data_IF_501377897033
#
_entry.id   IF_501377897033
#
_cell.length_a   1.000
_cell.length_b   1.000
_cell.length_c   1.000
_cell.angle_alpha   90.00
_cell.angle_beta   90.00
_cell.angle_gamma   90.00
#
_symmetry.space_group_name_H-M   'P 1'
#
loop_
_entity.id
_entity.type
_entity.pdbx_description
1 polymer ?
#
# COMPACT_ATOMS: atom_id res chain seq x y z
N UNK A 1 21.88 -37.63 -85.57
CA UNK A 1 22.72 -36.72 -85.87
C UNK A 1 22.72 -35.43 -85.13
N UNK A 2 23.52 -34.65 -84.05
CA UNK A 2 23.26 -33.65 -83.35
C UNK A 2 22.16 -33.25 -82.89
N UNK A 3 22.14 -33.48 -81.76
CA UNK A 3 21.55 -32.79 -80.62
C UNK A 3 23.08 -31.65 -80.27
N UNK A 4 21.60 -30.55 -80.33
CA UNK A 4 22.43 -28.93 -79.47
C UNK A 4 21.37 -28.35 -79.93
N UNK A 5 20.24 -28.04 -78.88
CA UNK A 5 20.45 -26.27 -78.81
C UNK A 5 18.37 -26.37 -78.29
N UNK A 6 18.84 -27.01 -77.02
CA UNK A 6 17.46 -25.97 -75.97
C UNK A 6 18.13 -26.25 -74.59
N UNK A 7 18.78 -24.94 -74.70
CA UNK A 7 19.02 -24.56 -72.90
C UNK A 7 19.13 -23.10 -73.16
N UNK A 8 17.96 -22.29 -73.03
CA UNK A 8 18.34 -20.81 -72.11
C UNK A 8 16.53 -20.83 -72.28
N UNK A 9 16.11 -20.68 -71.26
CA UNK A 9 14.41 -20.57 -71.01
C UNK A 9 13.81 -20.95 -69.84
N UNK A 10 14.21 -21.04 -68.54
CA UNK A 10 13.63 -21.37 -67.23
C UNK A 10 14.40 -20.82 -66.76
N UNK A 11 14.68 -19.74 -65.94
CA UNK A 11 15.18 -18.92 -64.93
C UNK A 11 14.58 -17.77 -64.60
N UNK A 12 13.51 -17.13 -65.33
CA UNK A 12 12.60 -16.24 -64.55
C UNK A 12 11.31 -15.84 -64.18
N UNK A 13 11.03 -17.17 -63.93
CA UNK A 13 9.53 -17.66 -63.50
C UNK A 13 9.36 -17.55 -62.17
N UNK A 14 10.80 -18.14 -61.23
CA UNK A 14 10.39 -18.49 -59.78
C UNK A 14 11.15 -17.41 -58.79
N UNK A 15 10.87 -16.06 -59.15
CA UNK A 15 11.61 -14.75 -57.82
C UNK A 15 10.23 -14.37 -57.86
N UNK A 16 9.04 -14.37 -57.75
CA UNK A 16 7.72 -13.37 -57.89
C UNK A 16 6.77 -13.68 -56.81
N UNK A 17 6.98 -15.15 -56.21
CA UNK A 17 6.34 -15.98 -55.60
C UNK A 17 6.17 -16.14 -54.00
N UNK A 18 7.40 -15.25 -53.17
CA UNK A 18 7.84 -15.13 -52.05
C UNK A 18 7.53 -14.00 -51.16
N UNK A 19 7.15 -12.99 -51.85
CA UNK A 19 6.87 -11.42 -51.03
C UNK A 19 5.56 -11.22 -50.24
N UNK A 20 4.29 -12.54 -50.27
CA UNK A 20 3.61 -11.99 -49.41
C UNK A 20 3.31 -12.84 -48.11
N UNK A 21 3.90 -13.42 -47.57
CA UNK A 21 3.65 -14.29 -46.37
C UNK A 21 4.47 -13.48 -45.17
N UNK A 22 5.08 -12.21 -45.00
CA UNK A 22 5.15 -11.90 -44.16
C UNK A 22 4.61 -10.71 -43.40
N UNK A 23 3.75 -10.76 -43.23
CA UNK A 23 2.77 -9.45 -42.89
C UNK A 23 1.65 -9.34 -41.93
N UNK A 24 1.79 -10.37 -40.92
CA UNK A 24 1.12 -10.98 -40.09
C UNK A 24 1.35 -11.27 -38.69
N UNK A 25 2.57 -11.14 -38.15
CA UNK A 25 3.39 -11.49 -36.89
C UNK A 25 3.72 -10.52 -36.26
N UNK A 26 4.11 -8.92 -36.94
CA UNK A 26 4.93 -8.02 -36.20
C UNK A 26 4.29 -7.24 -35.51
N UNK A 27 2.37 -7.10 -35.28
CA UNK A 27 2.20 -5.83 -34.75
C UNK A 27 1.76 -6.66 -33.31
N UNK A 28 1.69 -7.35 -32.60
CA UNK A 28 1.48 -8.06 -31.45
C UNK A 28 3.29 -8.00 -30.34
N UNK A 29 4.11 -8.30 -30.96
CA UNK A 29 5.54 -8.44 -30.37
C UNK A 29 6.13 -6.81 -30.04
N UNK A 30 5.88 -6.07 -30.75
CA UNK A 30 6.05 -4.64 -31.55
C UNK A 30 5.24 -3.91 -30.09
N UNK A 31 3.95 -4.23 -29.33
CA UNK A 31 3.01 -3.74 -28.86
C UNK A 31 3.73 -3.91 -27.46
N UNK A 32 3.81 -5.41 -27.17
CA UNK A 32 4.60 -5.94 -26.21
C UNK A 32 6.13 -4.94 -25.56
N UNK A 33 6.52 -4.96 -26.57
CA UNK A 33 8.47 -4.58 -26.53
C UNK A 33 8.46 -3.01 -26.44
N UNK A 34 7.37 -2.19 -26.47
CA UNK A 34 7.01 -1.01 -26.87
C UNK A 34 6.91 -0.61 -25.12
N UNK A 35 5.93 -1.26 -25.05
CA UNK A 35 4.95 -1.17 -23.42
C UNK A 35 5.83 -1.43 -22.36
N UNK A 36 6.71 -2.76 -23.06
CA UNK A 36 8.31 -3.18 -21.58
C UNK A 36 8.94 -1.92 -22.22
N UNK A 37 9.29 -1.12 -22.64
CA UNK A 37 10.35 -0.50 -23.33
C UNK A 37 9.69 1.10 -22.88
N UNK A 38 8.53 1.52 -22.73
CA UNK A 38 7.98 2.71 -21.90
C UNK A 38 8.08 2.60 -20.13
N UNK A 39 7.97 1.03 -20.17
CA UNK A 39 7.84 0.76 -18.46
C UNK A 39 9.44 1.11 -17.91
N UNK A 40 10.79 0.87 -18.73
CA UNK A 40 11.99 0.93 -18.28
C UNK A 40 12.45 2.14 -18.43
N UNK A 41 11.81 3.27 -18.73
CA UNK A 41 12.59 4.37 -19.14
C UNK A 41 12.23 5.60 -18.08
N UNK A 42 10.83 4.95 -17.12
CA UNK A 42 10.37 5.48 -15.97
C UNK A 42 11.49 5.74 -14.95
N UNK A 43 12.79 6.95 -14.97
CA UNK A 43 13.21 6.88 -13.80
C UNK A 43 12.66 7.59 -12.57
N UNK A 44 12.90 7.02 -10.89
CA UNK A 44 12.37 7.52 -10.57
C UNK A 44 13.22 8.32 -9.65
N UNK A 45 14.05 8.93 -9.90
CA UNK A 45 15.32 9.85 -9.79
C UNK A 45 14.78 11.56 -9.74
N UNK A 46 13.64 11.84 -10.05
CA UNK A 46 12.87 13.21 -10.30
C UNK A 46 11.80 13.23 -9.25
N UNK A 47 11.16 12.20 -8.72
CA UNK A 47 9.85 12.23 -7.81
C UNK A 47 11.06 13.22 -6.90
N UNK A 48 9.67 13.34 -5.77
CA UNK A 48 10.22 14.04 -4.41
C UNK A 48 9.69 13.17 -3.55
N UNK A 49 9.45 11.79 -3.50
CA UNK A 49 9.13 10.62 -2.72
C UNK A 49 9.45 9.51 -2.81
N UNK A 50 9.80 8.05 -2.12
CA UNK A 50 10.00 7.22 -2.86
C UNK A 50 8.59 6.38 -2.98
N UNK A 51 8.17 5.31 -3.42
CA UNK A 51 7.21 4.12 -3.63
C UNK A 51 7.30 3.06 -2.64
N UNK A 52 6.30 2.54 -1.83
CA UNK A 52 6.17 1.56 -0.94
C UNK A 52 5.18 0.40 -1.62
N UNK A 53 5.20 -0.87 -1.14
CA UNK A 53 4.16 -1.01 -1.34
C UNK A 53 3.25 -1.75 0.02
N UNK A 54 1.69 -1.59 0.39
CA UNK A 54 1.43 -2.36 1.08
C UNK A 54 0.60 -3.45 0.72
N UNK A 55 1.03 -4.25 1.75
CA UNK A 55 0.89 -5.60 1.78
C UNK A 55 -0.71 -5.87 1.60
N UNK A 56 -1.78 -5.14 2.02
CA UNK A 56 -3.17 -5.35 1.83
C UNK A 56 -3.99 -5.07 0.27
N UNK A 57 -2.99 -4.49 -0.88
CA UNK A 57 -2.77 -4.63 -2.08
C UNK A 57 -2.97 -6.31 -2.61
N UNK A 58 -2.50 -6.74 -1.96
CA UNK A 58 -2.72 -8.63 -2.26
C UNK A 58 -3.52 -9.65 -1.47
N UNK A 59 -4.23 -8.77 -0.77
CA UNK A 59 -4.94 -9.65 0.14
C UNK A 59 -5.52 -10.18 -0.79
N UNK A 60 -6.50 -10.68 -1.81
CA UNK A 60 -7.20 -11.25 -2.42
C UNK A 60 -6.63 -12.67 -2.68
N UNK A 61 -5.27 -12.50 -3.21
CA UNK A 61 -4.35 -13.75 -3.35
C UNK A 61 -4.25 -14.57 -2.21
N UNK A 62 -4.01 -13.42 -1.18
CA UNK A 62 -3.45 -13.96 0.23
C UNK A 62 -4.32 -14.74 0.79
N UNK A 63 -5.52 -14.79 0.72
CA UNK A 63 -7.11 -14.90 1.74
C UNK A 63 -7.64 -16.61 1.06
N UNK A 64 -7.14 -16.40 -0.91
CA UNK A 64 -7.32 -17.65 -0.86
C UNK A 64 -5.86 -18.62 -1.33
N UNK A 65 -4.95 -18.20 -0.02
CA UNK A 65 -4.09 -19.16 -0.67
C UNK A 65 -3.50 -19.42 -2.02
N UNK A 66 -3.70 -18.20 -3.02
CA UNK A 66 -2.47 -18.91 -3.88
C UNK A 66 -1.28 -17.89 -3.88
N UNK A 67 -0.81 -16.93 -2.64
CA UNK A 67 0.48 -16.06 -2.37
C UNK A 67 0.41 -16.65 -1.21
N UNK A 68 1.57 -17.15 -0.56
CA UNK A 68 1.97 -16.92 1.05
C UNK A 68 2.25 -15.54 0.99
N UNK A 69 1.78 -14.97 2.31
CA UNK A 69 2.21 -13.73 3.00
C UNK A 69 4.28 -13.82 2.96
N UNK A 70 4.54 -14.41 3.17
CA UNK A 70 6.04 -15.08 3.07
C UNK A 70 6.79 -14.77 2.06
N UNK A 71 6.21 -14.80 0.92
CA UNK A 71 6.69 -14.17 -0.30
C UNK A 71 6.54 -12.84 -1.02
N UNK A 72 6.09 -11.87 -0.03
CA UNK A 72 6.07 -10.44 -0.19
C UNK A 72 6.71 -9.34 -0.65
N UNK A 73 7.76 -9.80 0.10
CA UNK A 73 9.35 -8.76 -0.27
C UNK A 73 9.74 -9.51 -1.98
N UNK A 74 9.55 -10.58 -2.47
CA UNK A 74 9.66 -11.13 -3.56
C UNK A 74 8.90 -10.32 -4.80
N UNK A 75 7.09 -10.31 -4.17
CA UNK A 75 6.45 -9.84 -5.12
C UNK A 75 6.24 -8.18 -4.88
N UNK A 76 6.90 -7.77 -4.01
CA UNK A 76 7.25 -6.34 -4.15
C UNK A 76 8.22 -5.74 -5.25
N UNK A 77 9.33 -6.34 -4.87
CA UNK A 77 10.59 -6.35 -5.53
C UNK A 77 10.35 -6.61 -7.42
N UNK A 78 9.46 -7.78 -7.76
CA UNK A 78 9.03 -8.05 -9.21
C UNK A 78 8.24 -6.94 -9.69
N UNK A 79 7.16 -6.34 -8.93
CA UNK A 79 6.71 -5.14 -9.34
C UNK A 79 7.58 -3.55 -9.16
N UNK A 80 8.98 -3.93 -8.85
CA UNK A 80 9.97 -2.81 -8.62
C UNK A 80 9.46 -1.52 -7.61
N UNK A 81 9.25 -2.06 -6.70
CA UNK A 81 8.99 -1.55 -5.06
C UNK A 81 10.46 -1.31 -4.61
N UNK A 82 10.45 -0.58 -3.53
CA UNK A 82 11.55 -0.24 -2.97
C UNK A 82 11.40 -0.46 -1.24
N UNK A 83 10.05 -0.17 -1.02
CA UNK A 83 9.75 -0.21 0.32
C UNK A 83 8.99 -1.15 0.92
N UNK A 84 8.68 -1.87 1.44
CA UNK A 84 7.65 -2.96 2.20
C UNK A 84 6.73 -2.46 3.49
N UNK A 85 5.64 -2.44 3.23
CA UNK A 85 4.27 -2.09 4.68
C UNK A 85 3.36 -3.14 4.98
N UNK A 86 4.03 -4.11 6.20
CA UNK A 86 3.43 -5.34 6.16
C UNK A 86 2.07 -5.25 6.98
N UNK A 87 1.07 -6.19 6.93
CA UNK A 87 -0.33 -6.62 7.62
C UNK A 87 0.12 -7.62 8.54
N UNK A 88 -0.63 -7.53 9.73
CA UNK A 88 0.22 -8.93 10.55
C UNK A 88 -1.26 -9.51 10.54
N UNK A 89 -2.19 -9.55 10.17
CA UNK A 89 -3.64 -10.77 10.18
C UNK A 89 -3.18 -11.67 8.93
N UNK A 90 -1.73 -11.01 7.78
CA UNK A 90 -1.85 -12.14 7.36
C UNK A 90 -1.09 -13.31 8.13
N UNK A 91 -0.46 -12.92 9.31
CA UNK A 91 0.29 -13.91 9.95
C UNK A 91 -0.12 -14.33 11.25
N UNK A 92 -1.29 -13.62 11.44
CA UNK A 92 -1.72 -13.90 12.90
C UNK A 92 -2.38 -15.49 13.24
N UNK A 93 -3.32 -15.79 12.31
CA UNK A 93 -3.29 -17.44 12.08
C UNK A 93 -2.33 -18.13 12.38
N UNK A 94 -1.10 -18.51 12.06
CA UNK A 94 -0.08 -19.35 11.86
C UNK A 94 0.20 -18.90 13.37
N UNK A 95 0.59 -17.81 13.24
CA UNK A 95 1.37 -17.34 15.03
C UNK A 95 0.28 -17.96 16.23
N UNK A 96 -0.72 -17.68 16.38
CA UNK A 96 -1.43 -18.40 17.41
C UNK A 96 -1.71 -19.76 17.02
N UNK A 97 -1.94 -20.24 15.97
CA UNK A 97 -2.25 -21.67 16.69
C UNK A 97 -1.08 -22.58 16.50
N UNK A 98 0.13 -21.91 16.58
CA UNK A 98 1.16 -22.67 17.07
C UNK A 98 1.51 -23.17 18.29
N UNK A 99 2.26 -24.15 19.06
CA UNK A 99 2.18 -24.96 20.10
C UNK A 99 2.91 -23.63 21.41
N UNK A 100 3.57 -22.69 20.50
CA UNK A 100 5.11 -21.40 21.08
C UNK A 100 4.44 -20.77 20.05
N UNK A 101 3.43 -19.62 20.28
CA UNK A 101 3.17 -18.26 19.55
C UNK A 101 4.69 -17.75 19.57
N UNK A 102 5.63 -17.30 20.71
CA UNK A 102 6.47 -16.79 20.36
C UNK A 102 7.52 -17.11 20.23
N UNK A 103 7.29 -18.31 19.65
CA UNK A 103 8.61 -18.67 19.03
C UNK A 103 8.16 -18.62 17.52
N UNK A 104 6.83 -18.87 16.96
CA UNK A 104 6.80 -18.82 15.89
C UNK A 104 6.15 -17.57 15.34
N UNK A 105 6.38 -16.53 16.15
CA UNK A 105 6.41 -15.02 15.81
C UNK A 105 7.89 -15.00 15.66
N UNK A 106 8.62 -15.09 16.48
CA UNK A 106 10.47 -14.98 15.99
C UNK A 106 10.42 -15.58 14.70
N UNK A 107 10.59 -16.72 14.39
CA UNK A 107 10.33 -17.61 13.17
C UNK A 107 9.75 -17.09 12.02
N UNK A 108 8.36 -16.34 11.92
CA UNK A 108 7.98 -15.00 10.61
C UNK A 108 8.44 -14.06 10.78
N UNK A 109 9.26 -13.40 11.96
CA UNK A 109 10.19 -12.05 11.91
C UNK A 109 11.07 -12.41 11.14
N UNK A 110 12.12 -13.65 11.27
CA UNK A 110 13.09 -14.22 10.80
C UNK A 110 13.04 -13.96 9.48
N UNK A 111 12.26 -15.04 9.22
CA UNK A 111 11.77 -15.02 7.53
C UNK A 111 11.96 -13.92 6.48
N UNK A 112 10.67 -12.88 7.42
CA UNK A 112 10.35 -11.21 6.50
C UNK A 112 11.75 -10.71 6.33
N UNK A 113 12.82 -10.78 7.43
CA UNK A 113 13.72 -10.15 7.25
C UNK A 113 14.86 -10.67 6.54
N UNK A 114 14.25 -11.89 6.50
CA UNK A 114 15.39 -12.69 5.08
C UNK A 114 15.62 -12.53 3.84
N UNK A 115 14.13 -12.61 3.45
CA UNK A 115 13.55 -11.80 2.64
C UNK A 115 13.85 -10.54 1.73
N UNK A 116 13.10 -9.48 2.84
CA UNK A 116 13.60 -8.15 2.68
C UNK A 116 15.25 -7.98 2.21
N UNK A 117 16.19 -8.65 2.74
CA UNK A 117 17.67 -8.66 2.98
C UNK A 117 17.95 -9.11 1.82
N UNK A 118 17.36 -10.32 1.27
CA UNK A 118 17.36 -11.30 0.00
C UNK A 118 17.30 -9.99 -1.15
N UNK A 119 15.92 -9.42 -1.07
CA UNK A 119 15.56 -8.66 -2.35
C UNK A 119 16.21 -7.34 -1.94
N UNK A 120 16.97 -7.00 -1.32
CA UNK A 120 17.28 -5.30 -1.05
C UNK A 120 16.37 -4.40 -0.59
N UNK A 121 15.20 -4.75 -0.20
CA UNK A 121 13.69 -3.86 0.66
C UNK A 121 14.16 -3.28 1.68
N UNK A 122 13.70 -1.97 1.43
CA UNK A 122 13.36 -1.43 2.73
C UNK A 122 12.33 -1.98 3.85
N UNK A 123 12.20 -2.50 4.66
CA UNK A 123 11.03 -2.91 6.00
C UNK A 123 10.49 -1.07 6.34
N UNK A 124 9.44 -0.88 6.72
CA UNK A 124 9.08 0.86 6.60
C UNK A 124 7.72 0.60 8.03
N UNK A 125 6.79 -0.43 7.51
CA UNK A 125 6.19 -0.20 9.05
C UNK A 125 5.10 -1.45 9.20
N UNK A 126 4.52 -2.01 10.01
CA UNK A 126 3.59 -2.89 10.04
C UNK A 126 2.03 -2.50 10.43
N UNK A 127 1.50 -2.49 10.13
CA UNK A 127 -0.40 -2.32 10.20
C UNK A 127 -0.81 -3.34 11.19
N UNK A 128 -1.11 -2.62 12.19
CA UNK A 128 -1.61 -4.37 13.06
C UNK A 128 -3.25 -3.99 13.37
N UNK A 129 -3.53 -5.16 13.25
CA UNK A 129 -4.95 -5.82 13.17
C UNK A 129 -5.35 -6.58 14.26
N UNK A 130 -6.18 -6.41 14.71
CA UNK A 130 -7.17 -7.39 15.71
C UNK A 130 -6.56 -7.48 17.14
N UNK A 131 -5.65 -6.67 17.58
CA UNK A 131 -5.11 -6.40 18.73
C UNK A 131 -5.89 -5.75 19.96
N UNK A 132 -7.60 -5.90 19.67
CA UNK A 132 -8.06 -4.87 20.28
C UNK A 132 -8.27 -3.77 19.80
N UNK A 133 -9.68 -2.87 20.80
CA UNK A 133 -9.76 -1.29 20.66
C UNK A 133 -9.36 -0.44 21.86
N UNK A 134 -8.11 0.25 20.89
CA UNK A 134 -7.37 1.46 21.66
C UNK A 134 -8.20 2.50 21.75
N UNK A 135 -9.80 3.02 21.10
CA UNK A 135 -10.38 3.70 21.31
C UNK A 135 -11.62 3.36 22.39
N UNK A 136 -11.46 2.13 23.28
CA UNK A 136 -12.46 1.72 24.57
C UNK A 136 -12.76 2.19 25.18
N UNK A 137 -13.68 2.67 25.94
CA UNK A 137 -14.60 3.72 27.10
C UNK A 137 -13.97 2.88 28.59
N UNK A 138 -14.08 1.50 28.35
CA UNK A 138 -13.58 0.48 28.90
C UNK A 138 -11.96 0.80 29.16
N UNK A 139 -11.67 1.19 30.24
CA UNK A 139 -10.07 1.51 30.26
C UNK A 139 -9.21 -0.07 30.75
N UNK A 140 -10.08 -1.06 31.09
CA UNK A 140 -9.29 -2.48 31.36
C UNK A 140 -8.82 -3.12 29.66
N UNK A 141 -9.98 -2.97 29.05
CA UNK A 141 -10.11 -3.37 27.98
C UNK A 141 -9.04 -2.82 26.77
N UNK A 142 -8.89 -1.18 27.15
CA UNK A 142 -8.21 -0.33 26.56
C UNK A 142 -6.65 -0.17 26.95
N UNK A 143 -6.30 -0.73 27.81
CA UNK A 143 -4.89 -0.82 28.44
C UNK A 143 -4.89 -2.20 28.33
N UNK A 144 -5.42 -3.08 27.97
CA UNK A 144 -5.25 -4.36 27.47
C UNK A 144 -4.61 -4.41 25.97
N UNK A 145 -5.62 -3.28 25.24
CA UNK A 145 -4.94 -3.23 23.82
C UNK A 145 -3.55 -2.62 23.61
N UNK A 146 -3.31 -1.77 24.54
CA UNK A 146 -1.99 -0.96 24.71
C UNK A 146 -1.02 -1.92 24.67
N UNK A 147 -1.47 -2.89 25.42
CA UNK A 147 0.16 -4.23 26.38
C UNK A 147 -0.23 -5.18 25.11
N UNK A 148 -1.02 -5.59 24.36
CA UNK A 148 -0.95 -6.54 23.39
C UNK A 148 -0.87 -5.99 21.72
N UNK A 149 -0.77 -4.51 21.18
CA UNK A 149 0.43 -3.81 20.63
C UNK A 149 1.70 -3.82 20.68
N UNK A 150 2.55 -4.24 22.03
CA UNK A 150 3.93 -3.73 22.38
C UNK A 150 4.57 -4.99 21.60
N UNK A 151 4.23 -6.27 21.57
CA UNK A 151 4.44 -7.28 20.86
C UNK A 151 5.22 -6.96 19.02
N UNK A 152 4.05 -6.04 18.44
CA UNK A 152 4.14 -5.50 17.42
C UNK A 152 5.52 -4.20 17.36
N UNK A 153 5.27 -3.28 18.24
CA UNK A 153 6.46 -2.57 18.39
C UNK A 153 8.30 -3.20 18.90
N UNK A 154 7.73 -4.00 19.52
CA UNK A 154 9.10 -5.05 19.39
C UNK A 154 9.24 -6.09 18.03
N UNK A 155 8.32 -5.99 17.09
CA UNK A 155 8.62 -7.00 15.60
C UNK A 155 8.57 -5.61 15.20
N UNK A 156 8.65 -4.66 14.60
CA UNK A 156 9.25 -3.18 13.98
C UNK A 156 10.03 -2.85 14.42
N UNK A 157 10.48 -2.72 15.79
CA UNK A 157 12.55 -2.85 16.01
C UNK A 157 13.20 -3.82 15.28
N UNK A 158 12.69 -4.78 15.59
CA UNK A 158 13.95 -5.89 15.23
C UNK A 158 13.73 -5.92 13.37
N UNK A 159 12.01 -5.99 12.78
CA UNK A 159 12.43 -5.50 11.05
C UNK A 159 13.33 -4.30 10.66
N UNK A 160 13.59 -3.39 11.31
CA UNK A 160 14.17 -2.34 10.98
C UNK A 160 12.46 -1.33 10.45
N UNK A 161 11.67 -1.44 11.10
CA UNK A 161 10.33 -0.47 10.37
C UNK A 161 10.36 0.86 11.57
N UNK A 162 10.55 1.68 10.60
CA UNK A 162 10.50 3.19 11.30
C UNK A 162 9.29 3.03 12.27
N UNK A 163 8.20 2.43 12.01
CA UNK A 163 6.63 2.71 12.87
C UNK A 163 5.50 1.61 12.38
N UNK A 164 4.63 1.41 13.75
CA UNK A 164 3.84 1.05 13.46
C UNK A 164 2.32 1.77 13.16
N UNK A 165 1.24 1.31 12.01
CA UNK A 165 0.03 1.58 12.52
C UNK A 165 -0.89 1.02 13.29
N UNK A 166 -1.78 1.94 13.36
CA UNK A 166 -2.89 1.31 14.17
C UNK A 166 -4.18 1.71 14.34
N UNK A 167 -5.05 1.16 14.43
CA UNK A 167 -6.48 1.38 14.57
C UNK A 167 -7.24 2.31 15.43
N UNK A 168 -8.15 2.72 15.76
CA UNK A 168 -8.64 3.85 16.33
C UNK A 168 -10.12 3.10 16.52
N UNK A 169 -10.47 1.81 16.95
CA UNK A 169 -11.94 1.78 17.03
C UNK A 169 -11.87 2.00 18.89
N UNK A 170 -13.44 1.84 19.13
CA UNK A 170 -14.03 1.66 20.07
C UNK A 170 -15.39 2.48 20.71
N UNK A 171 -14.47 3.66 21.22
CA UNK A 171 -16.03 4.56 21.57
C UNK A 171 -17.03 5.29 20.49
N UNK A 172 -18.07 5.04 20.31
CA UNK A 172 -18.96 5.80 19.56
C UNK A 172 -18.97 7.71 19.27
N UNK A 173 -18.61 8.10 21.28
CA UNK A 173 -19.18 9.38 21.20
C UNK A 173 -18.00 10.09 20.65
N UNK A 174 -17.63 11.02 20.71
CA UNK A 174 -16.38 11.94 19.67
C UNK A 174 -15.81 12.31 20.74
N UNK A 175 -16.18 12.87 22.24
CA UNK A 175 -15.24 13.22 22.88
C UNK A 175 -14.91 11.96 24.17
N UNK A 176 -15.58 11.18 24.48
CA UNK A 176 -15.25 9.62 24.68
C UNK A 176 -14.19 8.58 24.05
N UNK A 177 -14.50 9.14 22.43
CA UNK A 177 -13.28 8.72 21.83
C UNK A 177 -11.98 9.17 21.92
N UNK A 178 -11.92 11.16 21.53
CA UNK A 178 -10.80 11.51 21.42
C UNK A 178 -9.95 10.81 23.45
N UNK A 179 -10.37 11.40 24.34
CA UNK A 179 -10.07 11.02 25.51
C UNK A 179 -9.48 9.51 25.89
N UNK A 180 -9.96 8.53 24.93
CA UNK A 180 -9.73 7.14 25.19
C UNK A 180 -8.32 7.05 24.46
N UNK A 181 -8.74 7.44 23.07
CA UNK A 181 -7.64 7.17 22.11
C UNK A 181 -6.04 7.86 22.41
N UNK A 182 -6.73 9.17 22.93
CA UNK A 182 -5.09 9.63 23.24
C UNK A 182 -4.25 8.98 24.53
N UNK A 183 -4.97 8.48 25.97
CA UNK A 183 -4.64 7.62 26.74
C UNK A 183 -3.97 6.84 26.47
N UNK A 184 -4.77 6.25 25.53
CA UNK A 184 -3.95 4.70 24.82
C UNK A 184 -2.36 4.91 23.99
N UNK A 185 -2.76 5.87 23.08
CA UNK A 185 -1.93 6.58 22.18
C UNK A 185 -0.40 6.69 22.89
N UNK A 186 -0.48 7.93 23.79
CA UNK A 186 0.34 8.20 25.05
C UNK A 186 1.19 6.88 25.22
N UNK A 187 0.46 5.99 25.99
CA UNK A 187 1.24 4.80 26.89
C UNK A 187 1.75 3.95 25.85
N UNK A 188 1.53 3.73 24.77
CA UNK A 188 2.10 3.00 23.43
C UNK A 188 2.79 4.02 23.09
N UNK A 189 3.05 5.11 22.64
CA UNK A 189 4.01 6.01 22.10
C UNK A 189 5.40 5.93 23.20
N UNK A 190 5.00 6.44 24.31
CA UNK A 190 5.75 6.30 25.66
C UNK A 190 6.69 4.68 25.42
N UNK A 191 6.28 3.69 25.13
CA UNK A 191 6.91 2.51 24.87
C UNK A 191 7.69 2.24 24.02
N UNK A 192 7.22 2.79 22.91
CA UNK A 192 7.77 2.78 21.59
C UNK A 192 8.96 3.95 21.49
N UNK A 193 9.27 4.98 21.95
CA UNK A 193 9.87 5.88 21.80
C UNK A 193 11.47 5.18 22.24
N UNK A 194 11.86 4.50 23.50
CA UNK A 194 12.56 3.67 23.63
C UNK A 194 13.43 2.62 22.67
N UNK A 195 12.71 2.41 21.34
CA UNK A 195 12.95 1.32 20.34
C UNK A 195 12.31 2.25 18.99
N UNK A 196 12.90 3.36 19.43
CA UNK A 196 12.75 4.02 17.67
C UNK A 196 11.63 3.89 16.62
N UNK A 197 10.47 3.57 17.11
CA UNK A 197 9.17 3.07 16.33
C UNK A 197 8.25 4.45 16.77
N UNK A 198 7.91 5.11 15.71
CA UNK A 198 6.55 5.95 15.24
C UNK A 198 4.99 4.74 15.58
N UNK A 199 4.36 5.41 16.28
CA UNK A 199 2.87 5.11 16.55
C UNK A 199 2.01 6.32 15.40
N UNK A 200 1.40 5.29 14.33
CA UNK A 200 0.88 6.15 13.54
C UNK A 200 -0.84 5.93 13.19
N UNK A 201 -1.93 6.37 13.68
CA UNK A 201 -3.00 6.57 13.19
C UNK A 201 -3.39 6.75 11.67
N UNK A 202 -3.86 5.83 10.91
CA UNK A 202 -4.66 6.17 9.49
C UNK A 202 -5.92 6.70 10.27
N UNK A 203 -6.72 7.44 9.12
CA UNK A 203 -7.83 7.65 8.75
C UNK A 203 -8.80 5.99 8.07
N UNK A 204 -9.12 5.22 9.26
CA UNK A 204 -9.60 3.97 8.95
C UNK A 204 -10.82 4.01 9.49
N UNK A 205 -11.68 5.18 8.73
CA UNK A 205 -13.19 5.23 8.85
C UNK A 205 -13.84 5.37 10.28
N UNK A 206 -15.23 5.88 10.27
CA UNK A 206 -16.11 6.15 11.96
C UNK A 206 -14.64 7.55 12.59
N UNK A 207 -15.17 7.26 13.54
CA UNK A 207 -14.56 8.92 14.42
C UNK A 207 -13.04 9.20 13.82
N UNK A 208 -11.88 7.74 13.64
CA UNK A 208 -10.83 8.30 12.58
C UNK A 208 -10.56 9.07 11.43
N UNK A 209 -11.35 8.91 11.12
CA UNK A 209 -12.24 9.33 9.65
C UNK A 209 -12.53 10.51 9.22
N UNK A 210 -13.28 11.64 10.89
CA UNK A 210 -13.70 12.44 11.44
C UNK A 210 -12.01 13.49 11.52
N UNK A 211 -11.68 13.91 10.61
CA UNK A 211 -9.80 14.20 10.43
C UNK A 211 -10.12 15.59 11.64
N UNK A 212 -10.67 16.13 11.75
CA UNK A 212 -10.84 17.56 12.73
C UNK A 212 -10.81 16.83 14.28
N UNK A 213 -11.53 15.57 14.94
CA UNK A 213 -11.33 15.09 16.04
C UNK A 213 -9.30 13.79 15.87
N UNK A 214 -9.96 13.60 14.70
CA UNK A 214 -7.96 12.57 14.85
C UNK A 214 -7.02 14.06 14.95
N UNK A 215 -6.67 15.23 14.58
CA UNK A 215 -5.98 16.27 14.66
C UNK A 215 -6.20 16.70 16.12
N UNK A 216 -7.40 16.85 17.09
CA UNK A 216 -7.42 17.13 18.42
C UNK A 216 -6.97 15.96 19.14
N UNK A 217 -6.83 14.79 18.71
CA UNK A 217 -6.56 13.68 19.33
C UNK A 217 -4.69 13.80 19.13
N UNK A 218 -4.20 13.91 17.71
CA UNK A 218 -2.66 14.48 18.31
C UNK A 218 -2.20 15.35 18.72
N UNK A 219 -3.30 16.64 18.76
CA UNK A 219 -2.97 17.57 19.95
C UNK A 219 -2.66 17.79 21.15
N UNK A 220 -3.52 16.47 21.83
CA UNK A 220 -3.88 15.72 23.02
C UNK A 220 -2.43 15.23 23.42
N UNK A 221 -2.27 14.39 22.39
CA UNK A 221 -1.00 13.22 22.88
C UNK A 221 0.41 13.77 22.62
N UNK A 222 0.63 14.86 21.95
CA UNK A 222 1.64 15.76 22.09
C UNK A 222 3.07 14.74 22.03
N UNK A 223 3.15 14.17 20.53
CA UNK A 223 4.48 13.31 21.35
C UNK A 223 5.33 13.51 19.92
N UNK A 224 6.16 13.86 19.82
CA UNK A 224 7.18 13.19 18.53
C UNK A 224 7.10 11.95 17.78
N UNK A 225 6.90 10.89 18.85
CA UNK A 225 6.93 9.50 17.77
C UNK A 225 5.45 9.36 17.77
N UNK A 226 4.61 10.02 17.98
CA UNK A 226 3.12 9.78 17.73
C UNK A 226 2.65 10.48 16.10
N UNK A 227 2.15 10.03 15.23
CA UNK A 227 1.63 11.11 14.28
C UNK A 227 0.80 10.04 13.36
N UNK A 228 0.54 10.45 12.19
CA UNK A 228 -0.72 10.17 10.83
C UNK A 228 0.06 9.60 9.89
N UNK A 229 -0.85 8.36 9.61
CA UNK A 229 -0.84 7.69 7.96
C UNK A 229 -2.05 8.21 7.29
N UNK A 230 -2.13 9.70 6.49
CA UNK A 230 -2.66 9.89 5.82
C UNK A 230 -3.22 8.92 4.53
N UNK A 231 -4.34 8.45 4.62
CA UNK A 231 -4.74 7.40 3.43
C UNK A 231 -5.47 8.66 2.70
N UNK A 232 -5.75 8.22 1.06
CA UNK A 232 -6.43 8.61 0.05
C UNK A 232 -7.52 8.80 -0.40
N UNK A 233 -8.40 7.04 0.46
CA UNK A 233 -9.55 7.39 0.29
C UNK A 233 -10.41 6.50 1.43
N UNK A 234 -9.79 6.87 2.36
CA UNK A 234 -11.00 6.09 3.98
C UNK A 234 -11.33 7.29 4.68
N UNK A 235 -12.22 8.19 3.90
CA UNK A 235 -12.95 9.09 4.49
C UNK A 235 -14.12 8.70 5.02
N UNK A 236 -14.86 7.77 4.97
CA UNK A 236 -16.63 7.38 5.23
C UNK A 236 -16.32 7.73 6.57
N UNK A 237 -17.54 8.26 7.08
CA UNK A 237 -17.79 8.61 8.47
C UNK A 237 -19.01 8.15 8.38
N UNK A 238 -19.38 7.69 8.16
CA UNK A 238 -21.10 6.62 8.40
C UNK A 238 -21.24 6.04 6.88
N UNK A 239 -21.38 4.43 7.08
CA UNK A 239 -22.25 3.81 6.09
C UNK A 239 -23.76 3.61 6.09
N UNK A 240 -24.11 2.80 5.40
CA UNK A 240 -25.79 2.48 5.79
C UNK A 240 -26.05 0.82 6.52
N UNK A 241 -26.78 1.08 7.28
CA UNK A 241 -26.93 0.63 8.21
C UNK A 241 -26.62 0.33 9.19
N UNK A 242 -25.50 1.54 9.28
CA UNK A 242 -24.22 1.43 10.17
C UNK A 242 -23.46 0.40 10.71
N UNK A 243 -23.21 -0.33 9.24
CA UNK A 243 -22.29 -1.56 9.24
C UNK A 243 -20.74 -0.52 8.97
N UNK A 244 -19.88 -1.46 9.25
CA UNK A 244 -18.19 -1.17 9.21
C UNK A 244 -17.56 -1.02 8.19
N UNK A 245 -17.72 -1.96 7.29
CA UNK A 245 -16.67 -2.23 5.99
C UNK A 245 -17.58 -2.33 4.21
N UNK A 246 -18.50 -2.94 4.66
CA UNK A 246 -19.26 -3.42 3.15
C UNK A 246 -20.65 -2.98 2.76
N UNK A 247 -20.85 -2.08 3.48
CA UNK A 247 -22.46 -0.83 3.05
C UNK A 247 -21.89 0.46 2.52
N UNK A 248 -22.34 0.68 1.36
CA UNK A 248 -22.56 2.19 1.27
C UNK A 248 -22.15 3.04 1.98
N UNK A 249 -21.15 4.10 1.33
CA UNK A 249 -20.85 5.23 2.37
C UNK A 249 -21.83 6.53 2.30
N UNK A 250 -22.62 6.83 3.01
CA UNK A 250 -23.30 7.91 2.93
C UNK A 250 -22.84 9.31 3.32
N UNK A 251 -21.85 9.15 4.40
CA UNK A 251 -21.45 10.18 4.50
C UNK A 251 -20.03 10.21 4.51
N UNK A 252 -19.28 11.34 4.00
CA UNK A 252 -18.16 11.48 3.91
C UNK A 252 -17.03 12.47 4.19
N UNK A 253 -16.22 12.50 5.05
CA UNK A 253 -15.15 13.74 4.79
C UNK A 253 -14.57 13.83 3.84
N UNK A 254 -14.24 15.29 3.63
CA UNK A 254 -13.45 16.21 2.75
C UNK A 254 -12.01 15.54 2.61
N UNK A 255 -12.23 14.58 1.70
CA UNK A 255 -10.43 13.86 1.49
C UNK A 255 -9.52 14.51 1.97
N UNK A 256 -9.38 15.91 0.76
CA UNK A 256 -8.21 16.95 0.56
C UNK A 256 -8.08 17.70 1.46
N UNK A 257 -9.11 18.14 1.84
CA UNK A 257 -8.96 19.04 3.41
C UNK A 257 -8.27 18.03 4.46
N UNK A 258 -8.86 17.03 4.50
CA UNK A 258 -8.54 15.45 5.53
C UNK A 258 -6.78 15.65 5.34
N UNK A 259 -6.50 15.29 4.09
CA UNK A 259 -5.32 14.95 3.89
C UNK A 259 -4.32 16.25 4.16
N UNK A 260 -4.66 17.04 3.87
CA UNK A 260 -4.09 18.89 4.11
C UNK A 260 -3.73 18.57 5.65
N UNK A 261 -5.07 18.73 6.67
CA UNK A 261 -4.62 18.87 8.32
C UNK A 261 -4.05 17.54 8.40
N UNK A 262 -3.81 16.78 8.41
CA UNK A 262 -3.33 15.44 8.51
C UNK A 262 -1.68 15.26 8.01
N UNK A 263 -1.52 16.58 7.06
CA UNK A 263 0.31 16.43 6.85
C UNK A 263 1.12 16.77 7.71
N UNK A 264 0.94 17.39 8.94
CA UNK A 264 1.89 18.32 9.57
C UNK A 264 2.25 17.34 10.79
N UNK A 265 1.22 16.01 10.79
CA UNK A 265 1.62 15.07 11.63
C UNK A 265 1.55 13.49 11.02
N UNK A 266 2.48 13.83 9.78
CA UNK A 266 2.17 12.61 8.83
C UNK A 266 3.50 12.05 8.92
N UNK A 267 3.54 10.68 8.61
CA UNK A 267 5.40 9.78 8.83
C UNK A 267 5.13 9.09 8.13
N UNK A 268 4.30 8.41 7.06
CA UNK A 268 3.93 7.54 6.04
C UNK A 268 2.98 8.37 5.38
N UNK A 269 2.45 7.76 4.12
CA UNK A 269 1.09 8.32 3.44
C UNK A 269 1.42 7.02 2.47
N UNK A 270 -0.51 6.88 2.30
CA UNK A 270 -1.03 5.85 1.70
C UNK A 270 -1.99 6.08 0.56
N UNK A 271 -1.39 5.72 -0.81
CA UNK A 271 -2.00 6.13 -2.07
C UNK A 271 -2.94 5.22 -2.16
N UNK A 272 -4.44 5.12 -1.36
CA UNK A 272 -5.47 4.33 -1.71
C UNK A 272 -6.17 4.26 -3.23
N UNK A 273 -6.13 3.19 -3.68
CA UNK A 273 -7.37 3.29 -4.90
C UNK A 273 -7.88 2.18 -5.54
N UNK A 274 -8.98 2.30 -6.40
CA UNK A 274 -9.92 1.63 -6.54
C UNK A 274 -10.55 1.12 -7.87
N UNK A 275 -10.46 2.34 -8.86
CA UNK A 275 -11.01 2.04 -10.23
C UNK A 275 -10.46 2.80 -11.01
N UNK A 276 -10.16 2.77 -12.14
CA UNK A 276 -9.12 3.69 -13.12
C UNK A 276 -9.71 3.25 -14.78
N UNK A 277 -10.29 4.65 -15.19
CA UNK A 277 -10.66 5.37 -16.26
C UNK A 277 -9.83 4.78 -17.59
N UNK A 278 -10.39 4.97 -19.19
CA UNK A 278 -9.76 4.30 -20.01
C UNK A 278 -7.97 5.26 -20.47
N UNK A 279 -7.94 6.10 -19.61
CA UNK A 279 -6.55 7.29 -19.55
C UNK A 279 -5.76 6.93 -18.03
N UNK A 280 -6.00 5.67 -17.35
CA UNK A 280 -5.40 5.59 -16.24
C UNK A 280 -5.36 6.56 -15.25
N UNK A 281 -6.76 7.15 -15.21
CA UNK A 281 -6.85 8.15 -13.94
C UNK A 281 -7.65 7.76 -12.71
N UNK A 282 -7.44 7.35 -11.98
CA UNK A 282 -8.54 7.18 -10.67
C UNK A 282 -9.47 7.62 -10.81
N UNK A 283 -10.56 7.43 -10.62
CA UNK A 283 -12.25 7.61 -10.71
C UNK A 283 -12.81 8.51 -9.87
N UNK A 284 -11.94 8.21 -8.42
CA UNK A 284 -12.82 8.88 -7.61
C UNK A 284 -11.52 9.90 -6.38
N UNK A 285 -10.20 9.96 -7.04
CA UNK A 285 -9.33 10.52 -5.68
C UNK A 285 -8.67 11.09 -7.22
N UNK A 286 -9.04 12.35 -7.21
CA UNK A 286 -7.69 13.44 -8.01
C UNK A 286 -6.23 13.07 -7.24
N UNK A 287 -5.46 12.06 -8.12
CA UNK A 287 -3.82 11.89 -7.56
C UNK A 287 -3.04 13.01 -8.02
N UNK A 288 -3.52 13.82 -9.09
CA UNK A 288 -2.23 15.38 -9.11
C UNK A 288 -2.81 16.43 -8.22
N UNK A 289 -4.20 16.36 -7.79
CA UNK A 289 -4.37 17.46 -6.63
C UNK A 289 -3.82 16.54 -5.08
N UNK A 290 -3.79 15.15 -4.80
CA UNK A 290 -3.68 14.48 -3.81
C UNK A 290 -1.95 15.13 -3.36
N UNK A 291 -1.22 14.60 -4.34
CA UNK A 291 0.32 14.99 -4.71
C UNK A 291 0.75 16.02 -4.25
N UNK A 292 -0.23 17.45 -5.06
CA UNK A 292 0.59 18.48 -4.34
C UNK A 292 0.66 18.97 -3.24
N UNK A 293 -0.81 18.50 -2.52
CA UNK A 293 -0.95 18.72 -0.95
C UNK A 293 -0.25 18.20 -0.32
N UNK A 294 0.41 16.52 -0.97
CA UNK A 294 1.96 16.20 -0.11
C UNK A 294 3.13 16.71 -0.16
N UNK A 295 3.19 17.21 -1.32
CA UNK A 295 4.60 17.62 -1.68
C UNK A 295 4.64 19.46 -1.12
N UNK A 296 3.13 19.97 -0.93
CA UNK A 296 3.32 21.36 -0.69
C UNK A 296 3.43 21.48 1.28
N UNK A 297 2.99 20.14 1.68
CA UNK A 297 3.33 19.45 3.44
C UNK A 297 5.14 19.48 3.52
N UNK A 298 6.12 19.73 2.17
CA UNK A 298 7.03 18.88 2.74
C UNK A 298 7.35 17.73 2.46
N UNK A 299 6.39 16.75 2.78
CA UNK A 299 6.76 15.14 2.84
C UNK A 299 7.92 14.42 1.43
N UNK A 300 8.71 14.13 1.74
CA UNK A 300 9.86 13.44 0.95
C UNK A 300 10.01 12.00 1.26
N UNK A 301 9.02 10.90 2.18
CA UNK A 301 9.29 9.84 2.46
C UNK A 301 8.62 9.08 1.53
N UNK A 302 8.18 7.82 2.11
CA UNK A 302 7.68 6.62 0.91
C UNK A 302 6.03 7.37 1.09
N UNK A 303 5.64 6.60 -0.17
CA UNK A 303 4.05 7.18 -0.72
C UNK A 303 3.73 5.37 -0.90
N UNK A 304 2.83 4.52 -0.16
CA UNK A 304 2.41 3.00 0.32
C UNK A 304 1.55 3.30 -0.91
N UNK A 305 1.46 1.99 -2.35
CA UNK A 305 0.32 1.76 -3.29
C UNK A 305 -0.14 0.72 -2.10
N UNK A 306 -1.63 1.17 -2.37
CA UNK A 306 -2.73 0.29 -1.33
C UNK A 306 -3.77 0.40 -2.63
N UNK A 307 -3.83 -0.77 -3.54
CA UNK A 307 -4.99 -1.14 -3.75
C UNK A 307 -6.12 -2.21 -3.86
N UNK A 308 -7.06 -1.30 -3.90
CA UNK A 308 -8.69 -2.09 -2.76
C UNK A 308 -9.66 -2.18 -3.92
N UNK A 309 -9.16 -2.30 -5.30
CA UNK A 309 -10.32 -2.33 -6.59
C UNK A 309 -10.86 -3.53 -7.01
N UNK A 310 -11.65 -3.72 -7.69
CA UNK A 310 -12.29 -5.09 -7.98
C UNK A 310 -12.18 -5.44 -9.32
N UNK A 311 -12.29 -4.52 -10.30
CA UNK A 311 -12.10 -4.76 -11.54
C UNK A 311 -11.14 -5.36 -12.41
N UNK A 312 -10.29 -5.24 -12.07
CA UNK A 312 -8.88 -5.91 -12.66
C UNK A 312 -7.93 -6.38 -11.63
N UNK A 313 -7.20 -7.06 -12.07
CA UNK A 313 -6.56 -8.26 -10.93
C UNK A 313 -5.46 -7.28 -10.00
N UNK A 314 -5.22 -8.09 -8.42
CA UNK A 314 -4.20 -7.12 -7.78
C UNK A 314 -2.71 -6.47 -8.35
N UNK A 315 -2.76 -7.42 -8.99
CA UNK A 315 -1.44 -7.15 -9.60
C UNK A 315 -1.60 -5.86 -10.86
N UNK A 316 -2.78 -5.71 -11.52
CA UNK A 316 -2.46 -4.99 -12.89
C UNK A 316 -3.16 -3.29 -11.80
N UNK A 317 -4.08 -3.27 -10.92
CA UNK A 317 -4.51 -2.38 -10.21
C UNK A 317 -3.24 -1.78 -9.19
N UNK A 318 -1.99 -2.52 -8.90
CA UNK A 318 -1.06 -1.64 -7.88
C UNK A 318 -0.28 -1.39 -9.28
N UNK A 319 -0.12 -2.06 -10.45
CA UNK A 319 0.89 -1.00 -11.43
C UNK A 319 0.42 0.31 -11.95
N UNK A 320 -1.48 0.29 -12.08
CA UNK A 320 -1.84 1.21 -12.46
C UNK A 320 -1.74 2.66 -11.59
N UNK A 321 -1.66 1.92 -9.96
CA UNK A 321 -1.51 2.81 -9.07
C UNK A 321 -0.13 3.89 -9.00
N UNK A 322 0.86 2.71 -9.31
CA UNK A 322 1.79 3.41 -9.16
C UNK A 322 2.18 3.74 -10.11
N UNK A 323 2.19 3.51 -11.50
CA UNK A 323 2.03 4.08 -12.60
C UNK A 323 1.45 5.83 -12.57
N UNK A 324 0.06 6.16 -12.19
CA UNK A 324 -0.43 7.21 -11.70
C UNK A 324 0.11 7.94 -10.90
N UNK A 325 1.08 7.67 -9.46
CA UNK A 325 1.70 8.15 -8.64
C UNK A 325 2.93 8.56 -9.44
N UNK A 326 3.89 8.51 -10.17
CA UNK A 326 4.68 8.82 -10.95
C UNK A 326 4.34 9.58 -11.95
N UNK A 327 3.75 8.96 -12.77
CA UNK A 327 2.96 10.24 -14.01
C UNK A 327 2.29 11.96 -13.13
N UNK A 328 1.76 11.40 -12.21
CA UNK A 328 1.23 12.56 -11.29
C UNK A 328 2.11 13.36 -10.56
N UNK A 329 3.48 12.81 -9.75
CA UNK A 329 4.73 13.26 -9.26
C UNK A 329 5.49 14.23 -9.93
N UNK A 330 5.47 13.44 -11.44
CA UNK A 330 6.67 14.30 -12.49
C UNK A 330 6.00 15.66 -12.82
N UNK A 331 4.67 15.47 -12.81
CA UNK A 331 4.04 16.91 -13.53
C UNK A 331 3.94 17.94 -11.90
N UNK A 332 4.24 18.01 -11.15
CA UNK A 332 4.59 18.68 -9.92
C UNK A 332 6.09 19.39 -9.23
#
# INVERSE_FOLDING_TARGET
MNLKFLKSLSSLALAILFIFLVSCKETKENKSEIVQQENAEISQDSLFFKLSLAQWSLNKPIFSDELDPMDFAERANDLGFEGLEYVTQFYAQRINEAEDPEEEMQVVLDGLKAKSEEYGMENLLLMIDGEGDLASTDAVARNQAVEDHKKWVDAANYLGCHSIRVNLFGAEVPEDWKNSAADALKKLSEYAKGKNVNILVENHGYLSSNIDLLVEVMEMVDMENCGTLPDFGNFCLKREGGERWEAACIEEYPKYEGVEKMMPYAKAVSAKSYTFDEEGQEEIIDYKKMLKIVKDAGYTGYIGVEFEGNEVSPKEGILATKNLLVKAGKQL
#
